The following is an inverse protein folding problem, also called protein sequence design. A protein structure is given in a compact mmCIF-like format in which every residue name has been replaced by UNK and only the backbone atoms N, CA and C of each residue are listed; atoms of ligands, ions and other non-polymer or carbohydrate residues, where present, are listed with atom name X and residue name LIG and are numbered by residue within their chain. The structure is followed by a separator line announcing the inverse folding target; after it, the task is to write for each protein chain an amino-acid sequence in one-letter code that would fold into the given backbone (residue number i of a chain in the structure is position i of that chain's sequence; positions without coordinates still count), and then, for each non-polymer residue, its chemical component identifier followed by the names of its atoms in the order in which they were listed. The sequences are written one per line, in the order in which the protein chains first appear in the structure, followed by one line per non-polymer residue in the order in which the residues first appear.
data_IF_838174541977
#
_entry.id   IF_838174541977
#
_cell.length_a   1.000
_cell.length_b   1.000
_cell.length_c   1.000
_cell.angle_alpha   90.00
_cell.angle_beta   90.00
_cell.angle_gamma   90.00
#
_symmetry.space_group_name_H-M   'P 1'
#
loop_
_entity.id
_entity.type
_entity.pdbx_description
1 polymer ?
#
# COMPACT_ATOMS: atom_id res chain seq x y z
N UNK A 1 27.26 15.12 -45.77
CA UNK A 1 26.73 13.61 -46.13
C UNK A 1 27.58 13.20 -44.70
N UNK A 2 28.47 13.17 -44.35
CA UNK A 2 29.13 12.43 -42.90
C UNK A 2 27.83 13.31 -41.71
N UNK A 3 28.33 14.27 -42.01
CA UNK A 3 27.10 14.80 -40.45
C UNK A 3 25.87 14.27 -40.16
N UNK A 4 25.64 13.92 -41.25
CA UNK A 4 23.53 13.17 -41.24
C UNK A 4 24.32 11.61 -40.85
N UNK A 5 25.07 11.08 -40.82
CA UNK A 5 25.44 9.37 -40.83
C UNK A 5 25.85 9.71 -38.93
N UNK A 6 26.21 10.51 -38.49
CA UNK A 6 26.71 10.42 -37.50
C UNK A 6 25.69 11.19 -36.61
N UNK A 7 24.64 11.82 -37.14
CA UNK A 7 23.60 11.95 -36.33
C UNK A 7 22.86 10.47 -36.18
N UNK A 8 22.15 10.02 -37.39
CA UNK A 8 21.95 8.69 -37.43
C UNK A 8 22.19 7.95 -36.22
N UNK A 9 23.37 7.90 -36.39
CA UNK A 9 24.46 6.74 -34.98
C UNK A 9 23.63 7.22 -33.65
N UNK A 10 23.99 8.42 -33.22
CA UNK A 10 23.64 9.25 -32.09
C UNK A 10 22.28 8.73 -31.50
N UNK A 11 21.25 9.04 -32.80
CA UNK A 11 19.73 8.31 -32.77
C UNK A 11 20.00 7.19 -31.84
N UNK A 12 20.50 6.60 -32.40
CA UNK A 12 20.49 4.78 -32.66
C UNK A 12 20.84 4.65 -31.06
N UNK A 13 21.62 5.54 -30.94
CA UNK A 13 22.33 5.10 -29.40
C UNK A 13 21.50 5.64 -28.65
N UNK A 14 20.69 6.73 -28.76
CA UNK A 14 19.72 7.45 -27.62
C UNK A 14 18.53 6.52 -27.63
N UNK A 15 18.11 5.67 -28.63
CA UNK A 15 17.09 5.05 -28.50
C UNK A 15 17.39 3.69 -28.03
N UNK A 16 18.29 2.91 -28.49
CA UNK A 16 18.70 1.81 -27.33
C UNK A 16 19.28 2.24 -25.92
N UNK A 17 19.81 3.69 -25.55
CA UNK A 17 19.81 3.74 -24.29
C UNK A 17 18.22 4.26 -22.94
N UNK A 18 17.37 4.97 -24.37
CA UNK A 18 15.95 4.79 -23.44
C UNK A 18 15.24 3.70 -23.66
N UNK A 19 15.27 2.36 -24.32
CA UNK A 19 14.72 1.30 -23.85
C UNK A 19 15.34 0.49 -22.90
N UNK A 20 16.38 0.54 -22.61
CA UNK A 20 17.09 0.11 -21.35
C UNK A 20 16.95 0.49 -19.97
N UNK A 21 16.55 2.18 -20.35
CA UNK A 21 15.68 2.66 -19.01
C UNK A 21 14.20 2.57 -19.01
N UNK A 22 13.47 2.23 -19.66
CA UNK A 22 12.48 1.85 -19.56
C UNK A 22 12.24 0.44 -18.97
N UNK A 23 13.00 -0.74 -19.64
CA UNK A 23 13.30 -1.55 -19.36
C UNK A 23 14.07 -1.89 -17.56
N UNK A 24 14.59 -0.91 -16.96
CA UNK A 24 15.14 -0.79 -15.83
C UNK A 24 14.12 -0.55 -15.36
N UNK A 25 13.18 0.69 -15.62
CA UNK A 25 12.33 1.31 -14.68
C UNK A 25 11.17 0.44 -14.46
N UNK A 26 10.69 -0.29 -15.62
CA UNK A 26 9.74 -1.00 -15.33
C UNK A 26 10.04 -2.19 -13.89
N UNK A 27 11.13 -2.93 -14.33
CA UNK A 27 11.45 -3.70 -13.17
C UNK A 27 11.88 -3.16 -11.94
N UNK A 28 11.92 -2.15 -11.53
CA UNK A 28 11.91 -1.34 -10.26
C UNK A 28 10.23 -1.34 -9.95
N UNK A 29 9.50 -0.37 -10.63
CA UNK A 29 8.07 -0.77 -10.54
C UNK A 29 7.77 -1.97 -9.82
N UNK A 30 8.00 -2.71 -10.58
CA UNK A 30 7.55 -4.42 -10.23
C UNK A 30 8.09 -4.34 -8.65
N UNK A 31 9.39 -4.32 -8.49
CA UNK A 31 10.17 -4.56 -7.09
C UNK A 31 9.66 -3.83 -6.07
N UNK A 32 9.13 -2.69 -6.46
CA UNK A 32 8.43 -1.73 -5.85
C UNK A 32 6.80 -2.60 -5.21
N UNK A 33 6.38 -2.58 -6.03
CA UNK A 33 4.81 -3.19 -6.18
C UNK A 33 4.72 -4.75 -5.27
N UNK A 34 5.64 -5.43 -5.79
CA UNK A 34 5.92 -6.80 -4.83
C UNK A 34 6.54 -6.78 -3.08
N UNK A 35 7.24 -5.43 -3.23
CA UNK A 35 7.23 -4.86 -2.07
C UNK A 35 6.42 -4.54 -0.99
N UNK A 36 5.74 -3.81 -1.78
CA UNK A 36 4.63 -3.00 -1.11
C UNK A 36 3.70 -4.02 -0.51
N UNK A 37 3.10 -4.90 -1.71
CA UNK A 37 2.52 -6.40 -1.17
C UNK A 37 2.50 -7.22 -0.63
N UNK A 38 4.24 -7.61 -0.02
CA UNK A 38 4.93 -8.67 0.75
C UNK A 38 4.34 -7.36 2.32
N UNK A 39 4.91 -6.20 2.14
CA UNK A 39 5.19 -5.78 3.34
C UNK A 39 3.61 -5.51 3.98
N UNK A 40 2.35 -5.54 3.08
CA UNK A 40 0.78 -4.93 3.74
C UNK A 40 0.22 -6.31 3.51
N UNK A 41 1.01 -7.71 3.65
CA UNK A 41 0.21 -8.77 3.81
C UNK A 41 -0.02 -9.29 5.31
N UNK A 42 -0.24 -8.72 6.16
CA UNK A 42 -0.12 -8.78 7.78
C UNK A 42 -1.20 -7.79 7.95
N UNK A 43 -1.73 -7.04 6.98
CA UNK A 43 -2.45 -5.86 7.15
C UNK A 43 -4.02 -6.23 6.75
N UNK A 44 -4.93 -6.32 8.23
CA UNK A 44 -6.34 -6.83 7.61
C UNK A 44 -7.60 -4.76 7.19
N UNK A 45 -8.03 -5.64 6.68
CA UNK A 45 -8.85 -4.10 5.92
C UNK A 45 -10.36 -4.22 6.06
N UNK A 46 -10.88 -3.35 7.27
CA UNK A 46 -12.27 -3.61 7.85
C UNK A 46 -13.06 -2.63 7.03
N UNK A 47 -13.76 -3.17 6.38
CA UNK A 47 -14.87 -2.42 5.74
C UNK A 47 -16.21 -1.97 6.58
N UNK A 48 -17.26 -1.00 5.58
CA UNK A 48 -18.66 -0.70 5.95
C UNK A 48 -19.03 -0.43 7.82
N UNK A 49 -17.45 0.26 8.46
CA UNK A 49 -17.81 0.44 9.79
C UNK A 49 -17.93 2.08 10.02
N UNK A 50 -19.16 2.61 9.92
CA UNK A 50 -19.68 3.81 9.83
C UNK A 50 -18.51 4.66 10.77
N UNK A 51 -18.37 6.26 9.72
CA UNK A 51 -17.27 6.98 10.54
C UNK A 51 -18.34 7.74 11.57
N UNK A 52 -17.05 8.36 12.39
CA UNK A 52 -17.81 9.14 13.57
C UNK A 52 -16.77 10.32 13.80
N UNK A 53 -16.99 11.04 14.03
CA UNK A 53 -15.75 12.21 13.83
C UNK A 53 -14.46 12.22 15.29
N UNK A 54 -15.20 11.71 16.18
CA UNK A 54 -14.30 11.71 17.71
C UNK A 54 -14.25 10.43 17.57
N UNK A 55 -14.57 8.97 16.88
CA UNK A 55 -14.41 7.92 17.21
C UNK A 55 -12.49 7.68 17.15
N UNK A 56 -12.34 6.92 18.94
CA UNK A 56 -11.42 6.45 18.69
C UNK A 56 -10.80 5.22 18.16
N UNK A 57 -10.85 4.95 16.74
CA UNK A 57 -10.20 3.89 15.99
C UNK A 57 -9.34 2.99 16.72
N UNK A 58 -8.90 3.34 17.39
CA UNK A 58 -7.61 1.86 18.11
C UNK A 58 -8.99 1.04 19.04
N UNK A 59 -9.43 1.80 20.16
CA UNK A 59 -10.65 1.30 21.07
C UNK A 59 -11.85 0.62 20.78
N UNK A 60 -12.15 1.05 19.06
CA UNK A 60 -12.60 0.36 18.43
C UNK A 60 -12.34 -0.86 17.47
N UNK A 61 -11.68 -0.91 17.00
CA UNK A 61 -10.96 -1.94 16.95
C UNK A 61 -10.61 -2.69 17.75
N UNK A 62 -10.34 -2.69 18.86
CA UNK A 62 -10.15 -3.76 20.45
C UNK A 62 -11.19 -4.55 20.62
N UNK A 63 -12.24 -3.40 20.40
CA UNK A 63 -13.73 -3.82 20.95
C UNK A 63 -14.11 -5.00 19.78
N UNK A 64 -14.39 -4.50 18.62
CA UNK A 64 -14.53 -5.61 17.34
C UNK A 64 -13.58 -6.73 17.41
N UNK A 65 -12.46 -6.71 18.20
CA UNK A 65 -11.60 -7.96 17.98
C UNK A 65 -12.13 -8.52 19.06
N UNK A 66 -11.99 -7.97 20.57
CA UNK A 66 -13.11 -9.05 21.27
C UNK A 66 -14.22 -9.74 21.00
N UNK A 67 -15.11 -8.88 20.56
CA UNK A 67 -16.50 -9.66 19.98
C UNK A 67 -16.22 -11.09 18.89
N UNK A 68 -15.10 -10.94 18.14
CA UNK A 68 -14.97 -11.72 18.08
C UNK A 68 -14.09 -13.02 18.21
N UNK A 69 -13.95 -12.85 19.39
CA UNK A 69 -12.82 -13.77 20.33
C UNK A 69 -11.42 -13.27 20.24
N UNK A 70 -10.97 -12.39 19.68
CA UNK A 70 -9.75 -12.36 19.96
C UNK A 70 -9.41 -11.17 21.14
N UNK A 71 -8.44 -11.67 22.14
CA UNK A 71 -7.90 -10.67 23.11
C UNK A 71 -6.78 -9.89 22.47
N UNK A 72 -6.90 -8.90 21.86
CA UNK A 72 -5.63 -8.11 21.90
C UNK A 72 -5.64 -6.57 22.39
N UNK A 73 -4.49 -6.30 22.68
CA UNK A 73 -4.38 -5.00 23.10
C UNK A 73 -3.35 -4.17 22.65
N UNK A 74 -3.50 -2.85 22.25
CA UNK A 74 -2.70 -1.94 21.90
C UNK A 74 -1.08 -2.03 20.95
N UNK A 75 -0.37 -2.82 22.45
CA UNK A 75 0.79 -3.33 21.63
C UNK A 75 0.65 -4.42 20.75
N UNK A 76 -0.31 -4.69 20.57
CA UNK A 76 -0.58 -5.73 19.68
C UNK A 76 -0.68 -5.55 17.54
N UNK A 77 -0.62 -3.59 18.11
CA UNK A 77 -0.48 -3.14 16.32
C UNK A 77 0.08 -2.26 16.14
N UNK A 78 1.07 -2.55 15.14
CA UNK A 78 1.78 -1.01 14.80
C UNK A 78 1.35 -0.03 13.84
N UNK A 79 0.22 0.06 13.71
CA UNK A 79 -0.96 0.89 13.20
C UNK A 79 -2.02 0.35 13.52
N UNK A 80 -3.24 1.55 13.07
CA UNK A 80 -4.45 1.17 13.12
C UNK A 80 -4.99 2.89 12.51
N UNK A 81 -5.52 2.97 11.28
CA UNK A 81 -6.19 4.25 11.13
C UNK A 81 -7.41 4.12 9.96
N UNK A 82 -8.13 4.92 9.95
CA UNK A 82 -8.87 5.04 8.84
C UNK A 82 -8.27 5.15 7.72
N UNK A 83 -8.53 4.59 6.34
CA UNK A 83 -8.35 4.78 4.66
C UNK A 83 -8.57 6.51 4.37
N UNK A 84 -8.44 7.36 4.07
CA UNK A 84 -9.14 8.58 3.60
C UNK A 84 -9.90 7.69 2.39
N UNK A 85 -11.06 8.39 2.61
CA UNK A 85 -12.04 8.40 1.41
C UNK A 85 -11.32 8.65 -0.24
N UNK A 86 -11.12 7.27 -1.27
CA UNK A 86 -10.47 7.68 -2.34
C UNK A 86 -11.46 8.75 -2.97
N UNK A 87 -10.83 9.64 -3.96
CA UNK A 87 -11.26 10.72 -4.56
C UNK A 87 -13.00 10.58 -5.65
N UNK A 88 -12.85 8.76 -5.79
CA UNK A 88 -13.67 8.40 -6.76
C UNK A 88 -14.58 7.51 -6.07
N UNK A 89 -14.39 7.66 -4.44
CA UNK A 89 -15.69 6.92 -3.56
C UNK A 89 -16.71 7.99 -3.41
N UNK A 90 -17.75 6.88 -3.89
CA UNK A 90 -19.30 7.53 -3.51
C UNK A 90 -19.87 7.53 -2.22
N UNK A 91 -19.54 6.74 -1.33
CA UNK A 91 -19.38 6.98 0.25
C UNK A 91 -18.56 7.38 0.94
N UNK A 92 -18.47 8.03 1.23
CA UNK A 92 -17.60 9.05 2.41
C UNK A 92 -17.62 8.63 3.38
N UNK A 93 -18.65 8.08 4.07
CA UNK A 93 -19.42 7.77 5.65
C UNK A 93 -19.22 6.27 5.86
N UNK A 94 -18.64 5.88 5.24
CA UNK A 94 -17.80 3.91 5.38
C UNK A 94 -16.77 4.09 4.82
N UNK A 95 -15.72 4.83 5.12
CA UNK A 95 -14.34 4.82 5.35
C UNK A 95 -13.84 3.29 5.68
N UNK A 96 -12.86 2.74 5.22
CA UNK A 96 -12.07 1.17 5.56
C UNK A 96 -10.75 1.38 6.78
N UNK A 97 -10.95 1.01 7.65
CA UNK A 97 -10.05 0.76 8.85
C UNK A 97 -8.72 -0.17 8.45
N UNK A 98 -7.63 -0.26 8.52
CA UNK A 98 -6.67 -0.97 7.65
C UNK A 98 -5.79 -0.77 9.38
N UNK A 99 -5.40 -2.29 9.47
CA UNK A 99 -4.72 -2.45 11.13
C UNK A 99 -3.56 -3.20 10.24
N UNK A 100 -2.52 -2.65 11.19
CA UNK A 100 -1.19 -3.69 11.09
C UNK A 100 -1.16 -4.29 12.21
N UNK A 101 -0.63 -5.89 12.57
CA UNK A 101 -0.37 -6.29 13.40
C UNK A 101 0.46 -6.49 13.71
N UNK A 102 1.79 -5.96 14.91
CA UNK A 102 3.08 -6.62 15.13
C UNK A 102 3.41 -7.80 15.37
N UNK A 103 3.33 -8.81 13.89
CA UNK A 103 3.74 -10.04 14.21
C UNK A 103 2.64 -11.04 15.25
N UNK A 104 1.48 -11.88 14.37
CA UNK A 104 1.36 -12.90 15.26
C UNK A 104 2.19 -13.85 15.88
N UNK A 105 3.08 -13.18 17.38
CA UNK A 105 3.63 -14.34 17.54
C UNK A 105 2.32 -15.32 18.83
N UNK A 106 2.39 -16.62 18.09
CA UNK A 106 1.48 -17.32 18.70
C UNK A 106 1.84 -16.87 20.16
N UNK A 107 0.75 -16.85 20.72
CA UNK A 107 1.08 -16.79 22.03
C UNK A 107 -0.16 -18.02 22.95
N UNK A 108 0.82 -18.68 23.01
CA UNK A 108 0.22 -20.30 23.78
C UNK A 108 -0.49 -19.84 24.53
#
# INVERSE_FOLDING_TARGET
KEATGKQQEQIGQLTQRLNAMESQLNTVVMRVNDHDQYTKRKDLLIYSIPFQSDENVTVLVIDLMSKVGLQLTKNDFYGIHRLLPSKNSQNKSRQAIIVGFLGITDRN
#
